data_IF_004918054875
#
_entry.id   IF_004918054875
#
_cell.length_a   1.000
_cell.length_b   1.000
_cell.length_c   1.000
_cell.angle_alpha   90.00
_cell.angle_beta   90.00
_cell.angle_gamma   90.00
#
_symmetry.space_group_name_H-M   'P 1'
#
loop_
_entity.id
_entity.type
_entity.pdbx_description
1 polymer ?
#
# COMPACT_ATOMS: atom_id res chain seq x y z
N UNK A 1 5.40 11.61 36.66
CA UNK A 1 5.78 10.27 36.02
C UNK A 1 5.06 9.10 36.46
N UNK A 2 3.88 8.91 37.45
CA UNK A 2 3.30 7.86 37.05
C UNK A 2 2.57 7.93 36.30
N UNK A 3 1.74 9.49 35.65
CA UNK A 3 0.78 9.37 34.61
C UNK A 3 1.26 9.07 33.19
N UNK A 4 2.18 9.05 33.11
CA UNK A 4 3.25 9.18 32.20
C UNK A 4 3.30 7.71 31.53
N UNK A 5 3.48 7.24 32.76
CA UNK A 5 4.05 5.26 32.73
C UNK A 5 2.52 4.46 32.56
N UNK A 6 2.06 5.27 33.13
CA UNK A 6 0.03 4.50 32.91
C UNK A 6 -0.10 4.58 31.12
N UNK A 7 -0.13 6.50 31.07
CA UNK A 7 -0.22 6.57 29.23
C UNK A 7 0.25 5.58 28.15
N UNK A 8 1.56 5.17 28.48
CA UNK A 8 2.54 4.61 27.71
C UNK A 8 2.29 2.95 27.95
N UNK A 9 1.96 2.84 29.11
CA UNK A 9 1.55 1.20 29.08
C UNK A 9 -0.07 1.01 28.34
N UNK A 10 -0.80 2.10 28.19
CA UNK A 10 -2.28 1.99 27.87
C UNK A 10 -2.19 2.28 26.32
N UNK A 11 -0.53 2.76 25.61
CA UNK A 11 -0.80 2.81 24.19
C UNK A 11 -0.53 1.96 23.51
N UNK A 12 -1.71 2.20 22.87
CA UNK A 12 -2.10 0.41 22.17
C UNK A 12 -1.22 1.29 20.51
N UNK A 13 -0.24 1.82 20.58
CA UNK A 13 0.37 2.68 18.96
C UNK A 13 -0.28 3.70 18.06
N UNK A 14 0.25 3.65 16.80
CA UNK A 14 -0.50 4.77 16.54
C UNK A 14 -0.87 4.29 15.01
N UNK A 15 -2.69 4.30 14.76
CA UNK A 15 -2.89 3.42 13.90
C UNK A 15 -2.30 4.17 12.65
N UNK A 16 -2.67 3.33 11.23
CA UNK A 16 -2.35 3.17 9.82
C UNK A 16 -0.56 3.25 10.39
N UNK A 17 -0.06 2.36 11.13
CA UNK A 17 1.75 2.09 10.80
C UNK A 17 1.57 0.32 11.24
N UNK A 18 1.28 -0.24 10.41
CA UNK A 18 1.42 -1.35 10.07
C UNK A 18 0.15 -2.45 10.91
N UNK A 19 -0.69 -1.70 11.04
CA UNK A 19 -2.07 -2.08 11.33
C UNK A 19 -2.82 -3.10 10.98
N UNK A 20 -2.88 -4.37 11.59
CA UNK A 20 -3.78 -5.07 11.25
C UNK A 20 -5.15 -5.01 11.09
N UNK A 21 -6.18 -5.25 9.70
CA UNK A 21 -7.47 -4.75 9.36
C UNK A 21 -8.34 -5.77 9.86
N UNK A 22 -7.87 -6.60 9.24
CA UNK A 22 -8.77 -7.79 9.07
C UNK A 22 -8.16 -9.37 8.51
N UNK A 23 -8.97 -10.58 8.28
CA UNK A 23 -8.27 -11.49 7.80
C UNK A 23 -9.36 -12.50 6.84
N UNK A 24 -9.09 -12.72 5.39
CA UNK A 24 -9.70 -13.10 4.04
C UNK A 24 -8.93 -14.60 3.65
N UNK A 25 -9.36 -15.36 3.92
CA UNK A 25 -8.76 -16.54 3.30
C UNK A 25 -7.50 -16.68 3.41
N UNK A 26 -7.71 -17.20 4.84
CA UNK A 26 -6.13 -17.10 5.86
C UNK A 26 -4.76 -15.98 5.29
N UNK A 27 -5.25 -14.94 4.53
CA UNK A 27 -4.39 -14.02 4.40
C UNK A 27 -4.94 -13.07 5.28
N UNK A 28 -3.94 -12.32 5.60
CA UNK A 28 -3.89 -11.13 6.60
C UNK A 28 -3.44 -9.88 5.95
N UNK A 29 -4.52 -8.44 6.20
CA UNK A 29 -4.43 -7.70 5.78
C UNK A 29 -3.79 -6.67 6.33
N UNK A 30 -3.09 -5.66 6.18
CA UNK A 30 -2.38 -4.30 6.87
C UNK A 30 -2.75 -3.17 6.71
N UNK A 31 -2.68 -1.93 7.21
CA UNK A 31 -3.00 -0.55 6.97
C UNK A 31 -1.76 -0.01 7.14
N UNK A 32 -1.16 0.64 6.60
CA UNK A 32 0.30 1.36 6.46
C UNK A 32 0.04 2.63 5.58
N UNK A 33 0.50 3.76 6.66
CA UNK A 33 0.58 5.28 6.30
C UNK A 33 1.72 5.59 5.30
N UNK A 34 2.62 4.95 4.76
CA UNK A 34 3.54 4.84 3.87
C UNK A 34 3.15 5.07 2.40
N UNK A 35 3.99 6.27 2.22
CA UNK A 35 3.50 6.90 0.86
C UNK A 35 4.38 7.76 0.23
N UNK A 36 5.35 8.20 0.95
CA UNK A 36 7.06 8.25 0.59
C UNK A 36 7.67 7.04 0.08
N UNK A 37 8.34 7.14 -1.00
CA UNK A 37 9.42 5.69 -1.31
C UNK A 37 10.25 5.45 -0.33
N UNK A 38 10.56 5.92 0.35
CA UNK A 38 11.66 5.47 1.48
C UNK A 38 11.14 5.08 2.22
N UNK A 39 9.89 5.48 2.99
CA UNK A 39 8.99 4.46 3.82
C UNK A 39 8.17 2.95 3.07
N UNK A 40 7.55 3.44 2.51
CA UNK A 40 7.35 2.43 1.44
C UNK A 40 8.26 1.38 1.64
N UNK A 41 9.56 1.30 0.83
CA UNK A 41 10.51 0.73 1.21
C UNK A 41 10.97 -0.09 2.50
N UNK A 42 10.95 0.63 3.45
CA UNK A 42 11.24 0.11 4.63
C UNK A 42 10.46 -0.74 5.09
N UNK A 43 8.75 -0.12 4.94
CA UNK A 43 7.81 -0.92 5.79
C UNK A 43 7.98 -2.37 4.68
N UNK A 44 7.88 -2.32 3.50
CA UNK A 44 8.37 -3.68 2.64
C UNK A 44 9.83 -4.67 2.81
N UNK A 45 10.73 -3.99 3.29
CA UNK A 45 11.91 -4.46 4.25
C UNK A 45 11.34 -5.74 5.39
N UNK A 46 10.77 -4.64 5.90
CA UNK A 46 10.15 -5.25 7.72
C UNK A 46 9.50 -6.28 7.07
N UNK A 47 8.19 -6.38 6.39
CA UNK A 47 7.90 -7.56 5.88
C UNK A 47 8.08 -8.55 5.40
N UNK A 48 9.40 -7.89 4.70
CA UNK A 48 9.81 -9.19 3.86
C UNK A 48 10.78 -10.25 4.76
N UNK A 49 11.19 -9.15 5.71
CA UNK A 49 12.19 -10.33 6.93
C UNK A 49 10.86 -10.82 8.06
N UNK A 50 9.69 -10.59 7.74
CA UNK A 50 9.04 -11.15 9.09
C UNK A 50 8.14 -12.51 8.57
N UNK A 51 8.03 -12.18 6.91
CA UNK A 51 7.33 -13.43 6.11
C UNK A 51 8.10 -13.64 5.42
N UNK A 52 9.01 -14.12 5.43
CA UNK A 52 10.02 -14.50 4.43
C UNK A 52 9.16 -15.99 3.07
N UNK A 53 8.29 -16.40 4.16
CA UNK A 53 7.76 -17.64 3.62
C UNK A 53 6.46 -16.97 2.28
N UNK A 54 6.08 -15.90 2.64
CA UNK A 54 4.99 -15.20 2.19
C UNK A 54 4.98 -14.37 0.68
N UNK A 55 4.01 -14.64 0.08
CA UNK A 55 3.88 -13.52 -1.07
C UNK A 55 3.69 -11.98 -0.61
N UNK A 56 4.52 -10.53 -1.00
CA UNK A 56 3.96 -10.08 -0.83
C UNK A 56 2.99 -9.32 -2.08
N UNK A 57 2.00 -8.86 -1.35
CA UNK A 57 0.52 -8.33 -2.26
C UNK A 57 0.92 -6.68 -1.54
N UNK A 58 1.17 -5.66 -2.50
CA UNK A 58 1.36 -4.27 -2.28
C UNK A 58 -0.02 -3.73 -2.80
N UNK A 59 -1.11 -3.34 -2.28
CA UNK A 59 -2.42 -1.95 -2.36
C UNK A 59 -1.66 -0.56 -2.29
N UNK A 60 -1.12 -0.28 -3.44
CA UNK A 60 -0.49 1.41 -3.21
C UNK A 60 -1.68 2.48 -3.75
N UNK A 61 -2.07 3.18 -3.07
CA UNK A 61 -2.23 4.98 -3.52
C UNK A 61 -1.34 5.84 -3.57
N UNK A 62 -0.64 6.17 -4.76
CA UNK A 62 -0.16 7.27 -4.98
C UNK A 62 -0.70 8.31 -4.66
N UNK A 63 0.15 9.28 -3.52
CA UNK A 63 -0.42 10.71 -3.05
C UNK A 63 0.53 11.81 -3.69
N UNK A 64 -0.42 12.75 -3.85
CA UNK A 64 -0.05 13.59 -4.95
C UNK A 64 0.95 13.43 -6.22
N UNK A 65 0.68 14.56 -6.99
CA UNK A 65 1.35 13.85 -8.47
C UNK A 65 2.66 14.61 -8.14
N UNK A 66 2.71 16.08 -7.50
CA UNK A 66 4.26 16.59 -7.35
C UNK A 66 5.28 15.74 -6.77
N UNK A 67 5.06 15.10 -5.68
CA UNK A 67 5.81 14.41 -5.35
C UNK A 67 5.70 13.14 -6.47
N UNK A 68 5.28 12.57 -7.50
CA UNK A 68 5.38 11.47 -8.06
C UNK A 68 5.99 12.05 -9.08
N UNK A 69 5.87 13.08 -9.69
CA UNK A 69 7.12 13.67 -10.60
C UNK A 69 8.19 13.67 -10.06
N UNK A 70 8.61 14.13 -8.92
CA UNK A 70 9.96 14.72 -8.57
C UNK A 70 10.60 13.50 -8.08
N UNK A 71 9.97 12.41 -6.84
CA UNK A 71 10.46 10.98 -6.79
C UNK A 71 10.02 10.03 -8.00
N UNK A 72 10.32 10.40 -8.92
CA UNK A 72 9.47 9.17 -10.15
C UNK A 72 10.44 8.18 -10.08
N UNK A 73 11.23 8.44 -9.98
CA UNK A 73 13.02 7.37 -10.42
C UNK A 73 12.90 6.80 -8.49
N UNK A 74 12.77 6.92 -7.49
CA UNK A 74 12.48 6.64 -6.22
C UNK A 74 11.64 5.55 -6.08
N UNK A 75 10.26 5.89 -6.17
CA UNK A 75 9.47 5.08 -6.57
C UNK A 75 9.84 4.23 -7.08
N UNK A 76 10.21 4.12 -8.68
CA UNK A 76 10.36 2.69 -9.24
C UNK A 76 11.11 2.08 -8.86
N UNK A 77 11.85 2.07 -7.89
CA UNK A 77 12.80 1.22 -7.30
C UNK A 77 12.30 0.46 -5.92
N UNK A 78 11.59 0.96 -5.08
CA UNK A 78 10.61 1.26 -4.07
C UNK A 78 10.21 -0.02 -3.88
N UNK A 79 9.29 -1.17 -4.63
CA UNK A 79 9.00 -2.68 -4.39
C UNK A 79 9.78 -3.33 -4.88
N UNK A 80 11.23 -3.69 -5.04
CA UNK A 80 11.82 -4.79 -5.44
C UNK A 80 11.45 -6.35 -4.55
N UNK A 81 10.89 -6.14 -3.40
CA UNK A 81 10.41 -7.17 -2.87
C UNK A 81 9.38 -7.61 -2.71
N UNK A 82 8.57 -7.16 -3.43
CA UNK A 82 6.84 -7.10 -3.29
C UNK A 82 6.74 -8.32 -4.82
N UNK A 83 5.55 -8.88 -4.61
CA UNK A 83 5.36 -9.85 -5.92
C UNK A 83 4.36 -9.24 -6.33
N UNK A 84 3.44 -8.50 -5.63
CA UNK A 84 2.40 -8.03 -6.96
C UNK A 84 2.12 -6.58 -6.27
N UNK A 85 1.80 -5.47 -7.44
CA UNK A 85 1.32 -4.28 -6.45
C UNK A 85 0.31 -3.59 -7.46
N UNK A 86 -1.05 -3.75 -6.87
CA UNK A 86 -2.37 -3.04 -7.13
C UNK A 86 -1.93 -1.76 -6.47
N UNK A 87 -2.19 -1.05 -8.00
CA UNK A 87 -2.11 0.46 -7.95
C UNK A 87 -3.33 1.18 -8.07
N UNK A 88 -3.31 2.21 -7.32
CA UNK A 88 -4.85 2.47 -7.20
C UNK A 88 -5.23 3.72 -8.03
N UNK A 89 -5.80 4.52 -8.03
CA UNK A 89 -5.67 6.00 -8.33
C UNK A 89 -5.16 6.84 -8.07
N UNK A 90 -4.44 8.00 -8.73
CA UNK A 90 -3.97 8.76 -7.34
C UNK A 90 -4.70 9.68 -6.73
N UNK A 91 -4.38 9.82 -5.30
CA UNK A 91 -4.90 10.63 -4.40
C UNK A 91 -4.60 12.19 -4.60
N UNK A 92 -5.34 13.30 -5.01
CA UNK A 92 -4.67 14.58 -5.57
C UNK A 92 -4.68 15.28 -4.61
N UNK A 93 -4.85 15.28 -3.36
CA UNK A 93 -4.53 15.95 -2.19
C UNK A 93 -4.98 17.19 -2.32
N UNK A 94 -5.84 18.15 -3.15
CA UNK A 94 -6.24 19.25 -3.63
C UNK A 94 -5.26 19.73 -4.78
N UNK A 95 -4.58 18.76 -5.28
CA UNK A 95 -3.66 19.23 -6.46
C UNK A 95 -4.67 19.46 -7.76
N UNK A 96 -4.23 20.58 -8.21
CA UNK A 96 -5.01 20.68 -9.34
C UNK A 96 -4.17 20.35 -10.55
N UNK A 97 -4.91 19.59 -11.56
CA UNK A 97 -4.08 18.90 -12.43
C UNK A 97 -4.41 19.55 -13.89
N UNK A 98 -3.40 20.67 -14.30
CA UNK A 98 -3.24 19.92 -15.84
C UNK A 98 -2.20 19.91 -16.33
N UNK A 99 -2.34 18.71 -16.94
CA UNK A 99 -1.38 18.69 -18.03
C UNK A 99 0.05 17.60 -17.62
N UNK A 100 -0.03 16.18 -18.26
CA UNK A 100 1.58 15.77 -18.56
C UNK A 100 1.57 14.35 -18.04
N UNK A 101 1.14 13.90 -16.62
CA UNK A 101 1.64 12.68 -16.06
C UNK A 101 1.00 11.59 -16.80
N UNK A 102 1.67 11.05 -17.30
CA UNK A 102 1.28 9.50 -17.84
C UNK A 102 1.41 8.71 -16.86
N UNK A 103 0.49 8.01 -16.33
CA UNK A 103 0.12 7.30 -15.12
C UNK A 103 0.67 5.62 -15.51
N UNK A 104 -0.03 5.41 -17.03
CA UNK A 104 0.72 4.07 -17.11
C UNK A 104 2.18 3.88 -17.40
N UNK A 105 2.90 5.13 -17.82
CA UNK A 105 4.22 5.15 -17.72
C UNK A 105 4.98 5.16 -16.61
N UNK A 106 4.34 5.70 -15.54
CA UNK A 106 4.89 5.50 -14.27
C UNK A 106 4.78 4.17 -13.77
N UNK A 107 3.97 3.43 -14.12
CA UNK A 107 3.88 1.57 -13.71
C UNK A 107 4.64 1.31 -14.78
N UNK A 108 4.64 1.21 -15.30
CA UNK A 108 5.95 0.79 -16.48
C UNK A 108 7.32 0.73 -16.08
N UNK A 109 7.39 1.65 -15.39
CA UNK A 109 9.06 2.37 -14.83
C UNK A 109 9.11 1.44 -13.84
N UNK A 110 7.99 1.34 -12.76
CA UNK A 110 7.99 0.05 -11.57
C UNK A 110 7.92 -1.12 -12.02
N UNK A 111 7.65 -1.51 -13.42
CA UNK A 111 7.76 -2.65 -13.84
C UNK A 111 8.89 -3.24 -13.54
N UNK A 112 9.74 -2.09 -15.23
CA UNK A 112 11.21 -2.44 -15.42
C UNK A 112 12.01 -2.42 -13.92
N UNK A 113 11.75 -1.41 -13.28
CA UNK A 113 13.15 -1.43 -12.10
C UNK A 113 12.57 -1.99 -11.10
N UNK A 114 11.62 -2.37 -10.62
CA UNK A 114 11.30 -2.81 -8.94
C UNK A 114 11.00 -4.78 -9.70
N UNK A 115 10.90 -4.97 -11.24
CA UNK A 115 10.30 -6.83 -11.77
C UNK A 115 9.29 -7.74 -10.56
N UNK A 116 8.09 -6.19 -10.45
CA UNK A 116 7.00 -6.30 -10.00
C UNK A 116 6.11 -7.10 -10.77
N UNK A 117 5.31 -7.60 -10.54
CA UNK A 117 3.30 -7.67 -11.27
C UNK A 117 3.05 -6.65 -10.69
N UNK A 118 2.11 -5.44 -11.78
CA UNK A 118 1.11 -4.44 -11.48
C UNK A 118 0.45 -4.84 -12.08
N UNK A 119 -1.38 -4.64 -11.17
CA UNK A 119 -2.45 -4.61 -11.28
C UNK A 119 -3.18 -2.98 -11.61
N UNK A 120 -3.62 -2.57 -12.13
CA UNK A 120 -4.04 -0.86 -11.90
C UNK A 120 -5.41 -1.59 -11.78
N UNK A 121 -6.06 -0.60 -10.83
CA UNK A 121 -7.37 -0.48 -10.46
C UNK A 121 -8.07 0.58 -10.62
N UNK A 122 -9.65 1.16 -10.90
CA UNK A 122 -10.13 2.35 -11.18
C UNK A 122 -10.83 2.58 -9.29
N UNK A 123 -11.04 2.24 -8.81
CA UNK A 123 -12.00 2.07 -7.82
C UNK A 123 -12.13 0.82 -6.23
N UNK A 124 -12.68 1.28 -5.41
CA UNK A 124 -13.17 0.23 -4.63
C UNK A 124 -13.70 -1.17 -5.06
N UNK A 125 -14.30 -1.33 -6.05
CA UNK A 125 -15.16 -2.32 -6.46
C UNK A 125 -14.48 -3.15 -6.83
N UNK A 126 -13.45 -2.75 -7.80
CA UNK A 126 -11.89 -3.13 -8.41
C UNK A 126 -10.72 -3.80 -7.60
N UNK A 127 -11.47 -2.99 -6.15
CA UNK A 127 -9.72 -3.98 -5.63
C UNK A 127 -10.67 -5.19 -4.98
N UNK A 128 -12.25 -5.11 -4.25
CA UNK A 128 -12.68 -6.11 -4.23
C UNK A 128 -12.76 -7.57 -4.95
N UNK A 129 -13.43 -7.06 -6.13
CA UNK A 129 -12.77 -8.06 -7.23
C UNK A 129 -11.56 -8.89 -7.32
N UNK A 130 -10.42 -7.86 -7.26
CA UNK A 130 -9.32 -8.58 -7.17
C UNK A 130 -8.62 -9.29 -6.63
N UNK A 131 -9.21 -8.70 -5.06
CA UNK A 131 -8.79 -9.54 -3.77
C UNK A 131 -9.77 -11.07 -3.62
N UNK A 132 -10.99 -11.09 -4.24
CA UNK A 132 -11.72 -12.38 -3.96
C UNK A 132 -10.89 -13.41 -5.22
N UNK A 133 -10.49 -12.60 -6.82
CA UNK A 133 -9.85 -13.83 -7.50
C UNK A 133 -8.21 -13.96 -7.41
N UNK A 134 -7.84 -13.01 -6.26
CA UNK A 134 -6.13 -13.51 -6.44
C UNK A 134 -5.61 -13.61 -5.31
N UNK A 135 -6.55 -13.26 -4.02
CA UNK A 135 -5.92 -13.67 -2.84
C UNK A 135 -6.69 -14.82 -1.84
N UNK A 136 -5.81 -16.19 -2.26
CA UNK A 136 -5.62 -17.22 -1.19
C UNK A 136 -4.14 -17.40 -0.63
N UNK A 137 -4.25 -18.51 -0.05
CA UNK A 137 -3.13 -19.42 0.52
C UNK A 137 -1.73 -18.40 1.51
N UNK A 138 -0.61 -18.71 0.42
CA UNK A 138 0.54 -18.15 1.26
C UNK A 138 0.86 -16.32 0.96
N UNK A 139 0.12 -15.69 1.40
CA UNK A 139 0.14 -14.72 0.86
C UNK A 139 0.37 -13.72 2.29
N UNK A 140 0.56 -12.11 2.16
CA UNK A 140 0.13 -10.86 2.61
C UNK A 140 -0.02 -9.84 2.37
N UNK A 141 -1.15 -9.26 2.62
CA UNK A 141 -1.64 -7.69 2.19
C UNK A 141 -0.82 -6.86 2.73
N UNK A 142 -0.41 -5.92 2.10
CA UNK A 142 -0.02 -4.50 2.64
C UNK A 142 -0.87 -3.15 1.45
N UNK A 143 -1.78 -2.62 2.43
CA UNK A 143 -1.95 -1.24 2.47
C UNK A 143 -1.21 0.23 2.22
N UNK A 144 -1.32 0.59 1.52
CA UNK A 144 0.21 1.55 2.00
C UNK A 144 -0.62 3.03 0.69
N UNK A 145 -0.82 4.28 1.80
CA UNK A 145 -1.18 5.38 1.30
C UNK A 145 -1.45 6.29 2.30
N UNK A 146 -1.83 7.36 1.93
CA UNK A 146 -1.93 8.66 2.81
C UNK A 146 -3.69 9.22 2.69
N UNK A 147 -3.87 8.12 1.49
CA UNK A 147 -5.07 8.79 0.86
C UNK A 147 -6.31 8.06 1.42
N UNK A 148 -7.58 8.07 0.67
CA UNK A 148 -8.88 6.98 0.67
C UNK A 148 -8.36 5.44 0.61
N UNK A 149 -7.24 5.06 0.32
CA UNK A 149 -6.76 3.46 0.59
C UNK A 149 -7.15 3.20 1.38
N UNK A 150 -7.08 3.56 2.71
CA UNK A 150 -7.03 3.24 3.90
C UNK A 150 -8.33 2.37 4.32
N UNK A 151 -9.46 3.57 3.71
CA UNK A 151 -10.80 3.28 4.15
C UNK A 151 -11.42 2.23 3.23
N UNK A 152 -11.08 2.04 1.86
CA UNK A 152 -11.10 0.96 1.08
C UNK A 152 -10.87 -0.17 1.65
N UNK A 153 -9.51 -0.32 1.99
CA UNK A 153 -9.42 -1.66 2.61
C UNK A 153 -9.94 -1.96 3.92
N UNK A 154 -10.26 -1.11 4.81
CA UNK A 154 -11.70 -1.71 5.98
C UNK A 154 -12.88 -1.34 5.39
N UNK A 155 -13.33 -1.25 4.09
CA UNK A 155 -14.46 -1.49 3.94
C UNK A 155 -14.77 -2.90 2.82
N UNK A 156 -13.67 -3.53 2.75
CA UNK A 156 -13.25 -4.64 1.97
C UNK A 156 -13.85 -5.75 2.29
N UNK A 157 -14.06 -5.95 3.91
CA UNK A 157 -14.89 -6.79 4.20
C UNK A 157 -16.67 -6.93 3.97
N UNK A 158 -17.22 -6.33 3.75
CA UNK A 158 -18.24 -5.80 3.25
C UNK A 158 -18.84 -5.84 1.82
N UNK A 159 -17.58 -5.98 0.92
CA UNK A 159 -17.39 -6.44 -0.32
C UNK A 159 -16.95 -7.63 -1.22
N UNK A 160 -16.59 -8.26 -0.07
CA UNK A 160 -16.68 -9.89 -0.13
C UNK A 160 -17.18 -10.83 0.07
#
# INVERSE_FOLDING_TARGET
EKIIKKALYEFEGVQRRFTKIFTYNNVNFYDDYAHHPTEIKEVINGVSKVYNNKKIVCIFQPHRISRLKTLRKDFSFAFKKVDTVVLCPIYKAGENFKLGFKYKNFAKEIIKNSKVKIILINNEIDLARFTKQNIFGNQIVVGMGAGSVSSWIRNLPKLL
#
